data_IF_903946866304
#
_entry.id   IF_903946866304
#
_cell.length_a   1.000
_cell.length_b   1.000
_cell.length_c   1.000
_cell.angle_alpha   90.00
_cell.angle_beta   90.00
_cell.angle_gamma   90.00
#
_symmetry.space_group_name_H-M   'P 1'
#
loop_
_entity.id
_entity.type
_entity.pdbx_description
1 polymer ?
#
# COMPACT_ATOMS: atom_id res chain seq x y z
N UNK A 1 5.34 -1.92 38.24
CA UNK A 1 5.04 -2.96 38.82
C UNK A 1 3.07 -2.89 38.83
N UNK A 2 2.37 -3.85 37.91
CA UNK A 2 1.50 -3.86 37.78
C UNK A 2 0.43 -4.17 38.93
N UNK A 3 -0.10 -3.76 39.07
CA UNK A 3 -1.44 -4.17 40.29
C UNK A 3 -2.72 -4.22 40.00
N UNK A 4 -3.25 -5.51 40.14
CA UNK A 4 -4.20 -5.98 39.87
C UNK A 4 -5.53 -5.44 40.54
N UNK A 5 -6.50 -4.87 39.55
CA UNK A 5 -7.26 -4.03 40.23
C UNK A 5 -9.34 -5.28 39.81
N UNK A 6 -9.56 -5.87 41.05
CA UNK A 6 -11.11 -6.56 40.55
C UNK A 6 -12.02 -5.33 40.31
N UNK A 7 -12.96 -5.40 38.72
CA UNK A 7 -13.63 -4.38 38.31
C UNK A 7 -15.06 -4.88 38.79
N UNK A 8 -15.74 -3.86 39.34
CA UNK A 8 -16.80 -4.24 39.98
C UNK A 8 -17.97 -4.05 38.52
N UNK A 9 -19.05 -5.05 38.78
CA UNK A 9 -20.20 -4.67 37.86
C UNK A 9 -20.68 -3.65 37.45
N UNK A 10 -21.02 -3.25 36.43
CA UNK A 10 -21.87 -1.66 36.22
C UNK A 10 -23.49 -1.31 36.91
N UNK A 11 -22.93 -0.59 37.68
CA UNK A 11 -24.04 -0.24 38.44
C UNK A 11 -25.33 0.60 37.21
N UNK A 12 -24.55 1.20 36.06
CA UNK A 12 -25.28 2.11 35.42
C UNK A 12 -24.72 2.51 34.39
N UNK A 13 -25.73 2.39 33.22
CA UNK A 13 -24.82 2.48 31.46
C UNK A 13 -24.80 1.70 30.91
N UNK A 14 -24.82 1.60 29.59
CA UNK A 14 -24.64 0.69 28.64
C UNK A 14 -22.71 0.57 28.05
N UNK A 15 -22.62 -0.43 27.96
CA UNK A 15 -20.91 -0.15 27.07
C UNK A 15 -20.47 0.21 25.85
N UNK A 16 -20.38 1.58 25.97
CA UNK A 16 -20.11 2.49 24.77
C UNK A 16 -19.05 1.59 23.70
N UNK A 17 -18.80 0.28 24.11
CA UNK A 17 -17.47 -0.21 23.09
C UNK A 17 -18.00 -1.08 22.43
N UNK A 18 -18.73 -1.13 21.55
CA UNK A 18 -19.22 -2.16 20.67
C UNK A 18 -17.54 -2.85 19.88
N UNK A 19 -17.82 -3.99 19.73
CA UNK A 19 -16.88 -4.70 18.84
C UNK A 19 -16.03 -4.31 17.76
N UNK A 20 -17.30 -3.57 17.16
CA UNK A 20 -16.97 -2.73 15.67
C UNK A 20 -16.37 -1.48 16.12
N UNK A 21 -16.90 -0.70 16.67
CA UNK A 21 -16.57 0.59 17.64
C UNK A 21 -14.69 0.63 17.89
N UNK A 22 -14.47 -0.73 18.77
CA UNK A 22 -13.35 -1.03 18.79
C UNK A 22 -12.27 -1.31 17.92
N UNK A 23 -12.88 -2.10 16.77
CA UNK A 23 -11.80 -1.95 15.21
C UNK A 23 -11.79 -0.76 14.62
N UNK A 24 -12.75 -0.35 14.58
CA UNK A 24 -12.17 1.31 13.44
C UNK A 24 -11.52 2.36 14.97
N UNK A 25 -11.45 1.77 16.06
CA UNK A 25 -10.53 2.81 17.25
C UNK A 25 -9.48 2.04 16.98
N UNK A 26 -8.89 0.67 16.40
CA UNK A 26 -7.71 0.42 16.43
C UNK A 26 -7.19 0.96 15.08
N UNK A 27 -7.95 0.99 13.80
CA UNK A 27 -7.37 1.32 12.47
C UNK A 27 -7.23 3.03 13.10
N UNK A 28 -7.76 3.93 13.81
CA UNK A 28 -7.33 4.94 14.14
C UNK A 28 -6.45 5.55 14.57
N UNK A 29 -6.46 4.24 15.61
CA UNK A 29 -4.92 4.34 16.45
C UNK A 29 -3.66 3.90 15.49
N UNK A 30 -3.47 2.88 14.04
CA UNK A 30 -2.73 2.88 13.61
C UNK A 30 -2.96 3.83 12.67
N UNK A 31 -3.62 4.34 12.14
CA UNK A 31 -3.40 5.62 11.56
C UNK A 31 -2.62 6.48 11.96
N UNK A 32 -3.00 7.16 13.11
CA UNK A 32 -2.58 8.60 13.96
C UNK A 32 -1.16 8.05 14.58
N UNK A 33 -0.91 6.61 15.09
CA UNK A 33 0.31 6.78 15.66
C UNK A 33 1.59 5.96 15.20
N UNK A 34 1.19 5.60 14.39
CA UNK A 34 2.32 4.75 13.34
C UNK A 34 2.53 5.00 11.67
N UNK A 35 3.65 5.32 11.43
CA UNK A 35 4.22 5.61 9.83
C UNK A 35 4.20 4.61 8.83
N UNK A 36 3.72 3.12 10.09
CA UNK A 36 3.69 1.95 9.53
C UNK A 36 3.25 2.00 7.90
N UNK A 37 2.03 2.41 7.94
CA UNK A 37 0.47 2.22 6.56
C UNK A 37 1.52 2.66 5.38
N UNK A 38 1.90 4.21 5.94
CA UNK A 38 2.74 5.10 5.14
C UNK A 38 4.22 3.64 4.37
N UNK A 39 5.06 3.40 5.19
CA UNK A 39 5.66 2.59 5.05
C UNK A 39 5.63 1.38 3.84
N UNK A 40 4.43 0.60 4.25
CA UNK A 40 4.12 -0.16 3.54
C UNK A 40 4.18 0.21 1.78
N UNK A 41 3.04 1.34 1.88
CA UNK A 41 2.78 2.11 0.72
C UNK A 41 4.19 1.64 0.00
N UNK A 42 5.20 2.68 0.19
CA UNK A 42 6.70 2.69 0.06
C UNK A 42 7.12 1.64 -0.99
N UNK A 43 6.84 0.27 0.16
CA UNK A 43 7.78 -0.95 -0.42
C UNK A 43 6.65 -1.48 -1.48
N UNK A 44 5.45 -1.62 -1.23
CA UNK A 44 3.99 -2.18 -2.32
C UNK A 44 4.79 -0.98 -3.98
N UNK A 45 4.98 0.40 -3.99
CA UNK A 45 4.87 1.33 -4.73
C UNK A 45 6.60 0.44 -5.59
N UNK A 46 7.41 0.46 -4.83
CA UNK A 46 8.91 -0.09 -5.21
C UNK A 46 8.80 -1.46 -5.74
N UNK A 47 8.54 -2.37 -5.15
CA UNK A 47 8.37 -3.40 -5.65
C UNK A 47 7.34 -3.52 -6.76
N UNK A 48 6.50 -2.98 -7.13
CA UNK A 48 5.73 -2.59 -8.19
C UNK A 48 6.17 -1.78 -9.17
N UNK A 49 6.90 -0.71 -9.36
CA UNK A 49 8.32 -0.63 -10.07
C UNK A 49 9.05 -1.73 -10.73
N UNK A 50 10.10 -2.56 -9.94
CA UNK A 50 10.66 -3.03 -10.22
C UNK A 50 10.04 -4.15 -10.79
N UNK A 51 8.94 -4.71 -10.85
CA UNK A 51 8.02 -5.85 -11.64
C UNK A 51 7.88 -5.28 -12.83
N UNK A 52 7.43 -3.99 -12.96
CA UNK A 52 7.33 -3.32 -14.15
C UNK A 52 8.20 -2.94 -14.89
N UNK A 53 9.21 -2.44 -14.43
CA UNK A 53 10.62 -2.50 -15.19
C UNK A 53 10.79 -3.73 -15.95
N UNK A 54 10.93 -4.49 -15.07
CA UNK A 54 11.46 -6.19 -15.57
C UNK A 54 10.44 -6.69 -16.75
N UNK A 55 9.05 -6.21 -16.64
CA UNK A 55 7.95 -6.57 -17.00
C UNK A 55 8.44 -5.67 -18.40
N UNK A 56 8.82 -4.39 -18.93
CA UNK A 56 8.79 -3.54 -19.86
C UNK A 56 10.60 -3.81 -20.83
N UNK A 57 11.41 -4.77 -20.25
CA UNK A 57 12.41 -5.08 -20.25
C UNK A 57 11.97 -6.32 -21.14
N UNK A 58 11.03 -7.27 -20.74
CA UNK A 58 10.80 -8.64 -21.42
C UNK A 58 10.01 -8.41 -22.89
N UNK A 59 9.52 -7.50 -22.43
CA UNK A 59 8.15 -6.75 -23.96
C UNK A 59 9.06 -6.54 -25.13
N UNK A 60 10.19 -5.59 -24.84
CA UNK A 60 11.37 -5.12 -25.62
C UNK A 60 11.60 -6.22 -26.02
N UNK A 61 12.39 -6.96 -25.42
CA UNK A 61 13.09 -8.13 -26.06
C UNK A 61 11.91 -9.17 -26.69
N UNK A 62 11.24 -9.42 -26.52
CA UNK A 62 9.91 -10.28 -27.15
C UNK A 62 9.59 -9.43 -28.74
N UNK A 63 9.47 -8.17 -28.55
CA UNK A 63 9.56 -7.37 -29.75
C UNK A 63 10.61 -7.53 -30.54
N UNK A 64 11.84 -7.61 -30.15
CA UNK A 64 12.93 -7.57 -30.73
C UNK A 64 13.40 -9.18 -31.77
N UNK A 65 12.42 -9.98 -31.29
CA UNK A 65 12.28 -11.29 -31.84
C UNK A 65 11.03 -11.50 -32.17
N UNK A 66 10.04 -11.70 -31.77
CA UNK A 66 8.69 -11.75 -33.00
C UNK A 66 8.11 -10.52 -33.86
N UNK A 67 8.98 -9.79 -33.76
CA UNK A 67 8.51 -8.63 -34.29
C UNK A 67 7.23 -7.23 -33.82
N UNK A 68 6.62 -6.50 -35.02
CA UNK A 68 6.19 -5.84 -34.78
C UNK A 68 5.06 -6.00 -34.53
N UNK A 69 4.23 -7.11 -35.13
CA UNK A 69 2.86 -7.48 -35.73
C UNK A 69 2.65 -8.07 -34.59
N UNK A 70 3.06 -8.96 -33.26
CA UNK A 70 3.22 -9.75 -31.94
C UNK A 70 2.89 -8.68 -31.10
N UNK A 71 3.61 -7.21 -31.24
CA UNK A 71 3.28 -6.50 -30.09
C UNK A 71 2.08 -5.77 -29.48
N UNK A 72 0.90 -5.78 -30.88
CA UNK A 72 -0.02 -5.32 -31.21
C UNK A 72 -0.15 -4.11 -31.33
N UNK A 73 0.73 -3.16 -32.30
CA UNK A 73 1.32 -2.12 -32.42
C UNK A 73 1.28 -1.19 -31.40
N UNK A 74 2.16 -2.18 -30.51
CA UNK A 74 2.78 -0.91 -29.54
C UNK A 74 1.89 -0.91 -27.90
N UNK A 75 0.29 -1.36 -28.03
CA UNK A 75 0.04 -1.65 -26.69
C UNK A 75 0.78 -2.16 -25.88
N UNK A 76 1.10 -3.19 -25.62
CA UNK A 76 1.73 -4.28 -24.52
C UNK A 76 2.80 -2.76 -24.19
N UNK A 77 3.54 -2.35 -25.01
CA UNK A 77 5.04 -1.67 -24.70
C UNK A 77 4.14 -0.07 -23.90
N UNK A 78 3.36 -0.05 -24.20
CA UNK A 78 2.14 1.16 -23.81
C UNK A 78 1.76 1.06 -22.19
N UNK A 79 0.71 -0.42 -22.30
CA UNK A 79 0.95 -0.75 -20.57
C UNK A 79 2.10 -0.82 -19.35
N UNK A 80 3.34 -1.60 -20.55
CA UNK A 80 4.61 -1.13 -19.53
C UNK A 80 5.22 0.05 -18.96
N UNK A 81 5.26 1.14 -19.56
CA UNK A 81 5.09 2.19 -19.33
C UNK A 81 3.96 2.57 -18.21
N UNK A 82 2.93 2.38 -18.47
CA UNK A 82 1.94 2.84 -17.54
C UNK A 82 2.20 2.40 -16.02
N UNK A 83 2.61 0.96 -16.03
CA UNK A 83 2.90 -0.13 -14.64
C UNK A 83 4.12 0.76 -14.08
N UNK A 84 4.69 1.08 -14.58
CA UNK A 84 6.46 2.09 -14.16
C UNK A 84 5.88 2.74 -13.78
N UNK A 85 5.01 3.88 -14.99
CA UNK A 85 4.34 5.43 -14.00
C UNK A 85 3.47 4.86 -12.67
N UNK A 86 2.66 3.91 -12.64
CA UNK A 86 1.70 3.93 -11.49
C UNK A 86 3.00 3.60 -10.45
N UNK A 87 3.46 2.46 -10.72
CA UNK A 87 4.83 2.43 -9.76
C UNK A 87 5.13 3.48 -8.65
N UNK A 88 5.88 4.08 -9.72
CA UNK A 88 6.27 5.91 -9.19
C UNK A 88 5.79 6.19 -8.48
N UNK A 89 4.04 6.68 -9.05
CA UNK A 89 3.09 7.46 -8.55
C UNK A 89 2.94 6.87 -6.82
N UNK A 90 2.91 5.47 -6.37
CA UNK A 90 2.87 4.49 -5.26
C UNK A 90 3.76 5.02 -4.43
N UNK A 91 5.16 5.00 -5.04
CA UNK A 91 6.39 5.19 -4.45
C UNK A 91 6.43 6.84 -3.37
N UNK A 92 5.96 7.54 -5.12
CA UNK A 92 5.81 9.08 -4.79
C UNK A 92 5.06 9.10 -3.75
N UNK A 93 3.72 8.54 -3.47
CA UNK A 93 2.78 8.74 -2.36
C UNK A 93 3.61 8.42 -1.31
N UNK A 94 3.99 7.08 -0.90
CA UNK A 94 4.52 6.75 0.54
C UNK A 94 5.86 7.49 0.92
N UNK A 95 6.31 8.37 0.17
CA UNK A 95 7.49 9.00 0.70
C UNK A 95 6.33 10.54 0.85
N UNK A 96 5.70 10.90 0.55
CA UNK A 96 4.81 12.09 0.69
C UNK A 96 4.06 11.40 1.97
N UNK A 97 3.63 10.59 2.01
CA UNK A 97 3.66 10.03 3.44
C UNK A 97 3.92 9.96 4.69
N UNK A 98 5.83 9.73 4.46
CA UNK A 98 6.81 10.03 5.18
C UNK A 98 6.72 10.90 5.62
N UNK A 99 6.78 12.17 4.93
CA UNK A 99 7.02 13.72 5.08
C UNK A 99 5.88 14.45 6.09
N UNK A 100 5.02 14.21 5.85
CA UNK A 100 3.51 13.99 6.45
C UNK A 100 3.50 13.79 7.77
N UNK A 101 3.77 12.30 8.30
CA UNK A 101 4.07 11.39 9.22
C UNK A 101 4.86 12.05 10.14
N UNK A 102 5.81 12.74 9.89
CA UNK A 102 6.87 13.71 10.68
C UNK A 102 6.43 15.06 11.15
#
# INVERSE_FOLDING_TARGET
TEVLVQHAEREHGDSKHSPMRLINLMFDLITCMTTTPLRLLSIIGFSMALLGGIFAILLIVLRLIFGATWAGDGTFVLFAVLFVFTGGQFMGMGLLGEYLGR
#
